data_IF_505004919529
#
_entry.id   IF_505004919529
#
_cell.length_a   1.000
_cell.length_b   1.000
_cell.length_c   1.000
_cell.angle_alpha   90.00
_cell.angle_beta   90.00
_cell.angle_gamma   90.00
#
_symmetry.space_group_name_H-M   'P 1'
#
loop_
_entity.id
_entity.type
_entity.pdbx_description
1 polymer ?
#
# COMPACT_ATOMS: atom_id res chain seq x y z
N UNK A 1 -1.50 -17.56 6.69
CA UNK A 1 -1.70 -16.30 5.77
C UNK A 1 -2.58 -16.28 5.09
N UNK A 2 -3.64 -15.56 5.16
CA UNK A 2 -4.84 -15.53 4.05
C UNK A 2 -4.67 -15.18 2.99
N UNK A 3 -5.40 -15.35 1.45
CA UNK A 3 -5.29 -14.40 0.34
C UNK A 3 -5.99 -13.74 0.54
N UNK A 4 -5.66 -12.22 -0.09
CA UNK A 4 -6.73 -10.94 0.17
C UNK A 4 -6.55 -10.20 -1.45
N UNK A 5 -7.31 -9.47 -1.69
CA UNK A 5 -7.68 -9.17 -2.99
C UNK A 5 -7.27 -7.64 -3.02
N UNK A 6 -6.06 -7.30 -3.87
CA UNK A 6 -6.05 -5.76 -4.01
C UNK A 6 -5.78 -5.64 -5.26
N UNK A 7 -6.78 -4.13 -5.29
CA UNK A 7 -6.86 -3.51 -6.46
C UNK A 7 -5.32 -2.18 -6.37
N UNK A 8 -4.88 -1.94 -7.36
CA UNK A 8 -3.91 -1.24 -8.17
C UNK A 8 -4.28 -0.48 -8.51
N UNK A 9 -3.97 0.89 -8.24
CA UNK A 9 -3.93 2.22 -8.42
C UNK A 9 -2.86 2.99 -9.09
N UNK A 10 -1.91 2.71 -8.67
CA UNK A 10 -0.58 3.33 -9.49
C UNK A 10 0.37 2.09 -9.55
N UNK A 11 0.56 2.01 -11.05
CA UNK A 11 1.99 0.93 -11.66
C UNK A 11 3.47 1.69 -10.69
N UNK A 12 4.19 0.37 -10.46
CA UNK A 12 5.58 0.74 -10.17
C UNK A 12 6.00 1.98 -10.83
N UNK A 13 6.85 2.77 -10.70
CA UNK A 13 7.55 3.71 -11.35
C UNK A 13 6.45 4.84 -12.46
N UNK A 14 5.33 5.16 -11.93
CA UNK A 14 4.34 6.28 -11.81
C UNK A 14 4.61 7.11 -11.25
N UNK A 15 4.58 8.26 -11.48
CA UNK A 15 4.64 9.69 -11.06
C UNK A 15 3.47 10.73 -10.72
N UNK A 16 2.33 9.92 -11.67
CA UNK A 16 0.62 9.85 -11.31
C UNK A 16 0.56 9.22 -10.40
N UNK A 17 -0.45 9.77 -9.76
CA UNK A 17 -0.87 9.76 -8.20
C UNK A 17 -2.71 9.35 -8.58
N UNK A 18 -2.80 8.06 -9.01
CA UNK A 18 -4.15 7.55 -9.77
C UNK A 18 -5.24 7.48 -7.93
N UNK A 19 -6.09 6.97 -8.27
CA UNK A 19 -7.31 7.27 -7.25
C UNK A 19 -8.23 6.51 -7.54
N UNK A 20 -8.78 5.44 -7.06
CA UNK A 20 -10.05 4.80 -7.18
C UNK A 20 -10.90 5.20 -6.64
N UNK A 21 -12.42 6.19 -7.32
CA UNK A 21 -13.58 6.56 -6.66
C UNK A 21 -14.27 5.29 -5.98
N UNK A 22 -14.01 5.17 -4.49
CA UNK A 22 -14.67 4.06 -4.20
C UNK A 22 -16.91 3.92 -4.25
N UNK A 23 -17.18 5.24 -4.81
CA UNK A 23 -18.22 5.57 -5.52
C UNK A 23 -18.81 4.73 -6.48
N UNK A 24 -17.99 4.70 -7.50
CA UNK A 24 -18.09 4.81 -8.79
C UNK A 24 -17.36 3.82 -9.66
N UNK A 25 -16.46 3.05 -8.75
CA UNK A 25 -15.25 2.29 -9.19
C UNK A 25 -14.47 2.75 -10.74
N UNK A 26 -14.26 4.36 -10.96
CA UNK A 26 -13.73 5.23 -11.59
C UNK A 26 -12.45 4.96 -10.76
N UNK A 27 -11.50 5.03 -12.25
CA UNK A 27 -10.25 5.86 -11.80
C UNK A 27 -9.70 7.31 -12.13
N UNK A 28 -9.64 7.83 -10.99
CA UNK A 28 -8.80 9.30 -11.30
C UNK A 28 -7.48 9.99 -11.39
N UNK A 29 -7.03 10.37 -12.16
CA UNK A 29 -5.53 11.44 -11.50
C UNK A 29 -6.02 12.23 -10.21
N UNK A 30 -5.85 11.80 -8.93
CA UNK A 30 -5.33 13.08 -8.40
C UNK A 30 -4.58 14.00 -8.38
N UNK A 31 -3.49 13.69 -8.39
CA UNK A 31 -2.51 14.89 -8.61
C UNK A 31 -1.09 13.90 -9.89
N UNK A 32 -0.24 14.41 -10.77
CA UNK A 32 1.18 14.59 -10.66
C UNK A 32 2.09 15.04 -9.43
N UNK A 33 3.13 14.09 -8.69
CA UNK A 33 3.74 14.17 -7.66
C UNK A 33 4.39 15.42 -8.20
N UNK A 34 4.74 16.42 -7.03
CA UNK A 34 5.56 17.71 -6.62
C UNK A 34 6.71 17.49 -6.81
N UNK A 35 7.55 16.33 -6.53
CA UNK A 35 8.58 16.19 -6.24
C UNK A 35 8.88 15.42 -7.81
N UNK A 36 10.39 14.84 -7.79
CA UNK A 36 10.75 14.30 -8.92
C UNK A 36 10.59 12.02 -8.99
N UNK A 37 9.97 12.21 -7.46
CA UNK A 37 9.79 10.74 -7.09
C UNK A 37 8.51 10.07 -7.89
N UNK A 38 9.43 8.91 -8.25
CA UNK A 38 8.16 7.68 -8.94
C UNK A 38 7.89 6.50 -7.74
N UNK A 39 6.63 6.13 -7.79
CA UNK A 39 6.29 4.88 -6.93
C UNK A 39 7.34 3.97 -6.82
N UNK A 40 7.68 3.09 -5.60
CA UNK A 40 8.90 2.16 -5.65
C UNK A 40 8.16 0.57 -6.28
N UNK A 41 6.88 0.42 -5.52
CA UNK A 41 5.96 -0.51 -6.02
C UNK A 41 4.74 0.01 -7.02
N UNK A 42 3.95 -1.15 -7.23
CA UNK A 42 2.80 -1.08 -7.44
C UNK A 42 2.01 -0.88 -6.16
N UNK A 43 0.76 0.26 -6.30
CA UNK A 43 0.91 0.97 -5.03
C UNK A 43 -1.02 0.79 -5.39
N UNK A 44 -2.04 0.27 -4.07
CA UNK A 44 -3.30 0.64 -3.94
C UNK A 44 -3.82 -0.42 -3.02
N UNK A 45 -5.04 -0.46 -2.98
CA UNK A 45 -5.74 -1.06 -1.17
C UNK A 45 -6.05 -2.45 -1.30
N UNK A 46 -6.83 -2.59 -0.20
CA UNK A 46 -7.80 -4.06 0.21
C UNK A 46 -9.11 -3.89 0.06
N UNK A 47 -9.57 -4.49 -0.82
CA UNK A 47 -10.65 -4.81 -1.29
C UNK A 47 -11.60 -5.06 -0.45
N UNK A 48 -12.99 -4.47 0.32
CA UNK A 48 -13.62 -4.41 1.67
C UNK A 48 -13.21 -4.40 2.67
N UNK A 49 -11.84 -3.23 2.53
CA UNK A 49 -11.21 -2.78 4.09
C UNK A 49 -11.92 -1.54 4.49
N UNK A 50 -11.57 -0.99 6.00
CA UNK A 50 -12.00 0.31 5.89
C UNK A 50 -10.83 0.27 6.90
N UNK A 51 -9.83 1.22 6.76
CA UNK A 51 -8.54 1.97 7.65
C UNK A 51 -8.91 3.19 8.47
N UNK A 52 -7.95 3.29 9.22
CA UNK A 52 -8.19 4.57 10.21
C UNK A 52 -8.68 5.85 9.99
N UNK A 53 -8.23 6.27 8.64
CA UNK A 53 -8.29 7.33 8.01
C UNK A 53 -9.72 7.51 7.01
N UNK A 54 -10.26 6.29 6.96
CA UNK A 54 -11.58 6.14 6.44
C UNK A 54 -11.07 5.85 4.91
N UNK A 55 -10.03 5.84 4.34
CA UNK A 55 -9.99 4.74 3.00
C UNK A 55 -9.53 3.55 3.38
N UNK A 56 -9.85 2.80 2.29
CA UNK A 56 -9.48 1.23 2.16
C UNK A 56 -7.56 1.17 2.94
N UNK A 57 -7.80 0.45 3.45
CA UNK A 57 -6.38 -0.22 3.83
C UNK A 57 -5.16 0.04 2.81
N UNK A 58 -3.86 0.14 2.81
CA UNK A 58 -3.10 0.81 1.34
C UNK A 58 -2.38 -0.89 1.44
N UNK A 59 -2.10 -1.06 0.33
CA UNK A 59 -1.00 -1.80 -0.19
C UNK A 59 0.06 -1.46 -1.47
N UNK A 60 1.08 -1.94 -0.37
CA UNK A 60 2.45 -1.76 -1.34
C UNK A 60 2.86 -3.35 -2.33
N UNK A 61 2.64 -3.69 -3.33
CA UNK A 61 2.39 -5.24 -4.42
C UNK A 61 4.15 -5.28 -4.69
N UNK A 62 4.72 -5.63 -4.30
CA UNK A 62 6.34 -6.31 -5.13
C UNK A 62 5.65 -7.51 -6.32
N UNK A 63 6.04 -6.67 -7.05
CA UNK A 63 6.12 -7.63 -8.39
C UNK A 63 7.16 -7.65 -9.51
N UNK A 64 7.11 -8.62 -10.39
CA UNK A 64 8.07 -8.27 -11.39
C UNK A 64 8.04 -7.80 -12.21
N UNK A 65 7.23 -7.55 -13.33
CA UNK A 65 6.50 -6.08 -14.07
C UNK A 65 4.99 -5.32 -13.22
N UNK A 66 4.87 -4.29 -13.57
CA UNK A 66 4.15 -3.42 -13.13
C UNK A 66 3.18 -3.87 -13.89
N UNK A 67 1.71 -3.64 -13.30
CA UNK A 67 0.71 -4.03 -13.61
C UNK A 67 -0.58 -2.43 -14.03
N UNK A 68 -1.67 -2.55 -14.41
CA UNK A 68 -1.99 -0.80 -14.64
C UNK A 68 -3.25 -0.95 -13.66
N UNK A 69 -3.44 0.30 -13.76
CA UNK A 69 -4.80 1.32 -12.45
C UNK A 69 -5.96 0.42 -13.11
N UNK A 70 -6.36 -0.61 -11.65
CA UNK A 70 -7.87 -1.14 -11.81
C UNK A 70 -7.53 -2.55 -11.86
N UNK A 71 -6.46 -3.20 -11.75
CA UNK A 71 -5.98 -4.48 -12.06
C UNK A 71 -6.33 -4.65 -10.40
N UNK A 72 -6.90 -5.77 -10.57
CA UNK A 72 -6.99 -6.98 -9.27
C UNK A 72 -5.51 -8.38 -8.86
N UNK A 73 -4.86 -8.49 -7.92
CA UNK A 73 -4.41 -9.11 -6.87
C UNK A 73 -4.08 -9.77 -6.16
N UNK A 74 -4.15 -10.77 -6.49
CA UNK A 74 -4.11 -11.96 -5.12
C UNK A 74 -2.82 -12.17 -4.38
N UNK A 75 -3.03 -11.03 -3.00
CA UNK A 75 -1.71 -11.41 -2.47
C UNK A 75 -1.84 -12.18 -0.98
N UNK A 76 -0.46 -11.75 -0.30
CA UNK A 76 -0.30 -12.04 0.49
C UNK A 76 0.54 -11.22 1.40
N UNK A 77 -0.07 -10.45 3.08
CA UNK A 77 1.26 -9.97 3.36
C UNK A 77 2.41 -10.00 4.13
N UNK A 78 3.65 -9.60 3.82
CA UNK A 78 4.73 -9.73 4.20
C UNK A 78 5.05 -8.79 5.28
N UNK A 79 5.06 -7.56 5.48
CA UNK A 79 5.96 -7.12 6.63
C UNK A 79 4.69 -5.36 6.50
N UNK A 80 4.80 -4.07 7.21
CA UNK A 80 3.74 -3.50 7.16
C UNK A 80 5.31 -1.96 7.59
N UNK A 81 4.62 -0.56 7.05
CA UNK A 81 5.81 0.42 7.14
C UNK A 81 4.35 0.87 7.91
N UNK A 82 4.79 1.15 9.22
CA UNK A 82 4.07 2.14 9.79
C UNK A 82 4.69 3.59 9.63
N UNK A 83 3.56 4.47 9.95
CA UNK A 83 3.79 5.72 9.29
C UNK A 83 2.50 6.88 9.54
N UNK A 84 2.67 7.64 9.71
CA UNK A 84 1.57 9.04 10.13
C UNK A 84 1.67 10.09 9.22
N UNK A 85 0.73 11.08 8.39
CA UNK A 85 0.97 12.11 7.74
C UNK A 85 0.05 13.17 8.78
N UNK A 86 -0.33 14.03 7.47
CA UNK A 86 -1.49 15.30 8.26
C UNK A 86 -2.85 14.68 8.13
N UNK A 87 -3.19 13.83 7.89
CA UNK A 87 -4.75 13.33 7.86
C UNK A 87 -4.68 11.96 9.20
N UNK A 88 -3.45 12.03 9.50
CA UNK A 88 -3.73 10.57 10.65
C UNK A 88 -3.00 9.51 10.31
N UNK A 89 -3.17 8.30 10.72
CA UNK A 89 -2.29 6.81 10.75
C UNK A 89 -2.15 6.54 9.32
N UNK A 90 -1.57 6.39 8.80
CA UNK A 90 -1.51 5.83 7.69
C UNK A 90 -0.73 4.86 7.18
N UNK A 91 -0.85 3.37 7.59
CA UNK A 91 0.23 2.64 7.62
C UNK A 91 0.02 1.79 6.32
N UNK A 92 1.10 1.04 5.23
CA UNK A 92 1.54 0.50 4.30
C UNK A 92 1.92 -0.70 4.56
N UNK A 93 0.83 -1.39 3.49
CA UNK A 93 1.05 -3.18 3.89
C UNK A 93 1.90 -3.27 3.25
N UNK A 94 3.36 -4.56 3.25
CA UNK A 94 3.75 -4.83 2.27
C UNK A 94 3.57 -6.52 1.88
N UNK A 95 2.79 -6.61 0.20
CA UNK A 95 2.35 -8.02 -0.17
C UNK A 95 3.34 -8.27 -1.41
N UNK A 96 3.29 -9.86 -1.54
CA UNK A 96 3.72 -10.10 -2.88
C UNK A 96 2.85 -11.34 -2.75
N UNK A 97 2.19 -12.31 -4.65
CA UNK A 97 1.62 -12.95 -5.13
C UNK A 97 1.27 -13.97 -4.16
N UNK A 98 0.04 -14.11 -4.04
CA UNK A 98 -0.62 -15.51 -3.33
C UNK A 98 0.37 -16.80 -3.79
N UNK A 99 0.32 -17.47 -4.42
CA UNK A 99 0.62 -18.77 -5.31
C UNK A 99 1.79 -18.51 -6.85
N UNK A 100 2.39 -17.32 -6.38
CA UNK A 100 3.28 -17.64 -6.85
C UNK A 100 4.85 -17.94 -6.84
N UNK A 101 5.23 -19.07 -7.39
CA UNK A 101 6.73 -19.99 -6.60
C UNK A 101 7.83 -19.03 -6.52
N UNK A 102 8.09 -17.68 -7.19
CA UNK A 102 8.76 -16.90 -7.17
C UNK A 102 9.33 -16.46 -5.92
N UNK A 103 8.01 -15.96 -5.29
CA UNK A 103 7.78 -15.09 -4.08
C UNK A 103 7.68 -16.34 -2.94
N UNK A 104 8.05 -17.67 -2.74
CA UNK A 104 7.82 -18.31 -1.79
C UNK A 104 8.64 -18.25 -0.76
N UNK A 105 9.97 -17.99 -0.85
CA UNK A 105 10.42 -17.59 0.46
C UNK A 105 10.76 -15.93 0.79
N UNK A 106 9.70 -15.32 0.50
CA UNK A 106 9.39 -14.17 1.42
C UNK A 106 8.13 -14.27 2.13
N UNK A 107 8.41 -14.74 3.31
CA UNK A 107 7.41 -15.07 4.08
C UNK A 107 7.15 -13.91 5.55
N UNK A 108 8.20 -13.36 5.97
CA UNK A 108 8.18 -11.67 6.56
C UNK A 108 8.95 -11.05 6.00
N UNK A 109 8.99 -9.79 7.21
CA UNK A 109 9.88 -8.77 6.26
C UNK A 109 10.72 -8.60 6.46
N UNK A 110 11.81 -9.89 7.15
CA UNK A 110 12.86 -10.01 7.23
C UNK A 110 13.19 -10.52 5.78
N UNK A 111 12.22 -11.11 5.05
CA UNK A 111 12.82 -11.70 4.07
C UNK A 111 12.99 -10.51 2.50
N UNK A 112 12.07 -9.61 2.54
CA UNK A 112 12.04 -8.15 2.39
C UNK A 112 13.42 -7.58 2.20
N UNK A 113 14.12 -7.39 0.78
CA UNK A 113 15.88 -7.34 0.71
C UNK A 113 16.32 -5.42 1.28
N UNK A 114 16.70 -5.70 2.51
CA UNK A 114 16.67 -4.79 3.26
C UNK A 114 16.95 -3.09 2.01
N UNK A 115 17.38 -3.08 1.13
CA UNK A 115 17.97 -2.26 -0.02
C UNK A 115 16.34 -1.50 -0.59
N UNK A 116 15.30 -2.74 -0.88
CA UNK A 116 13.98 -2.32 -1.17
C UNK A 116 13.27 -1.97 -0.01
N UNK A 117 13.32 -2.32 1.38
CA UNK A 117 13.13 -1.38 2.53
C UNK A 117 13.07 -0.20 2.39
N UNK A 118 14.42 0.34 2.79
CA UNK A 118 15.51 1.80 2.39
C UNK A 118 14.62 2.84 1.23
N UNK A 119 14.07 2.07 0.28
CA UNK A 119 13.83 2.36 -1.16
C UNK A 119 12.02 2.80 -0.75
N UNK A 120 11.41 2.39 -0.15
CA UNK A 120 10.17 2.56 -0.31
C UNK A 120 9.76 3.35 1.77
N UNK A 121 10.57 3.20 2.39
CA UNK A 121 10.92 4.34 3.28
C UNK A 121 11.22 5.84 2.78
N UNK A 122 11.94 5.49 1.93
CA UNK A 122 12.74 6.80 1.60
C UNK A 122 11.76 7.80 0.57
N UNK A 123 10.87 6.79 -0.44
CA UNK A 123 9.94 7.68 -1.54
C UNK A 123 8.82 8.30 0.27
N UNK A 124 8.05 7.53 0.83
CA UNK A 124 7.49 7.92 1.50
C UNK A 124 7.56 9.06 2.05
N UNK A 125 8.83 9.06 2.85
CA UNK A 125 9.34 10.42 3.52
C UNK A 125 9.45 11.91 2.84
N UNK A 126 9.86 11.56 1.76
CA UNK A 126 10.03 12.52 1.13
C UNK A 126 8.95 12.99 -0.17
N UNK A 127 8.33 12.08 -0.83
CA UNK A 127 7.60 12.80 -1.76
C UNK A 127 6.40 13.62 -1.87
N UNK A 128 5.59 14.23 -1.01
CA UNK A 128 5.50 15.44 -0.09
C UNK A 128 6.03 16.42 -0.01
N UNK A 129 7.67 16.10 0.06
CA UNK A 129 8.91 17.35 0.47
C UNK A 129 8.31 18.80 -0.40
N UNK A 130 7.46 19.00 -1.17
CA UNK A 130 7.23 20.10 -2.42
C UNK A 130 5.64 20.39 -2.27
N UNK A 131 4.58 19.36 -1.62
CA UNK A 131 3.73 19.87 -1.51
C UNK A 131 2.95 20.53 -0.07
N UNK A 132 2.42 21.99 -0.32
CA UNK A 132 2.82 23.05 0.84
C UNK A 132 1.76 22.37 2.42
N UNK A 133 1.97 22.58 3.20
CA UNK A 133 1.50 21.95 4.45
C UNK A 133 1.36 20.41 4.85
N UNK A 134 1.84 19.53 3.94
CA UNK A 134 2.12 18.33 3.71
C UNK A 134 2.90 17.50 4.47
N UNK A 135 3.23 16.79 5.67
CA UNK A 135 3.97 15.87 6.37
C UNK A 135 3.93 14.65 6.14
N UNK A 136 5.41 13.48 6.50
CA UNK A 136 5.27 12.52 6.89
C UNK A 136 6.23 11.96 7.63
N UNK A 137 5.76 11.07 8.87
CA UNK A 137 6.30 10.52 9.76
C UNK A 137 6.42 8.90 9.79
N UNK A 138 7.95 8.70 9.95
CA UNK A 138 7.78 7.19 9.58
C UNK A 138 8.24 6.30 11.18
N UNK A 139 7.16 5.80 11.65
CA UNK A 139 7.00 5.04 12.69
C UNK A 139 7.91 3.69 13.02
N UNK A 140 8.33 3.40 11.63
CA UNK A 140 8.84 2.14 11.70
C UNK A 140 8.19 0.87 10.69
N UNK A 141 9.29 -0.36 11.07
CA UNK A 141 8.60 -1.62 10.08
C UNK A 141 8.10 -2.69 10.85
N UNK A 142 6.88 -3.17 10.60
CA UNK A 142 6.19 -4.16 11.36
C UNK A 142 6.48 -5.71 10.78
N UNK A 143 6.19 -6.49 11.04
CA UNK A 143 6.22 -8.06 10.82
C UNK A 143 5.15 -8.08 9.59
N UNK A 144 5.14 -9.71 9.16
CA UNK A 144 3.88 -10.29 8.53
C UNK A 144 2.63 -10.37 8.99
N UNK A 145 2.32 -10.46 10.85
CA UNK A 145 1.43 -10.86 11.63
C UNK A 145 0.95 -9.44 11.95
N UNK A 146 1.79 -8.65 11.99
CA UNK A 146 1.09 -7.33 12.37
C UNK A 146 0.76 -6.83 11.05
N UNK A 147 0.88 -6.65 10.10
CA UNK A 147 0.65 -6.39 8.76
C UNK A 147 -0.94 -7.70 8.44
N UNK A 148 -0.88 -8.72 9.04
CA UNK A 148 -2.14 -9.63 8.98
C UNK A 148 -3.21 -8.82 9.59
N UNK A 149 -2.58 -8.42 11.16
CA UNK A 149 -3.79 -7.60 11.84
C UNK A 149 -4.18 -6.44 11.21
N UNK A 150 -3.37 -5.53 10.62
CA UNK A 150 -4.13 -4.51 10.09
C UNK A 150 -5.22 -4.62 9.35
N UNK A 151 -4.91 -5.47 7.93
CA UNK A 151 -5.92 -6.12 7.37
C UNK A 151 -7.19 -6.52 7.64
N UNK A 152 -7.13 -7.68 8.73
CA UNK A 152 -8.08 -7.67 9.42
C UNK A 152 -8.69 -7.01 10.04
N UNK A 153 -8.25 -6.17 10.86
CA UNK A 153 -9.03 -5.19 11.81
C UNK A 153 -9.91 -4.30 10.41
N UNK A 154 -9.07 -3.49 9.16
CA UNK A 154 -9.99 -3.14 7.93
C UNK A 154 -11.37 -3.97 7.84
N UNK A 155 -11.38 -5.34 8.08
CA UNK A 155 -12.50 -5.95 7.29
C UNK A 155 -13.15 -5.65 8.27
N UNK A 156 -13.19 -6.12 9.55
CA UNK A 156 -14.07 -5.78 10.87
C UNK A 156 -14.40 -4.75 10.67
N UNK A 157 -13.94 -3.37 10.86
CA UNK A 157 -14.18 -2.02 10.87
C UNK A 157 -15.15 -1.72 9.92
N UNK A 158 -15.02 -2.38 8.36
CA UNK A 158 -16.46 -1.93 7.18
C UNK A 158 -17.13 -2.71 7.29
N UNK A 159 -17.24 -3.85 8.34
CA UNK A 159 -18.38 -4.40 8.23
C UNK A 159 -19.05 -4.22 9.56
N UNK A 160 -18.57 -3.54 10.55
CA UNK A 160 -19.84 -2.27 11.84
C UNK A 160 -19.86 -1.60 11.34
N UNK A 161 -19.43 -0.91 10.14
CA UNK A 161 -19.88 0.35 9.56
C UNK A 161 -21.05 0.21 8.73
N UNK A 162 -21.43 -0.87 8.47
CA UNK A 162 -22.83 -1.50 7.40
C UNK A 162 -22.36 -0.96 6.52
N UNK A 163 -21.13 -0.58 5.62
CA UNK A 163 -20.81 -0.76 3.76
C UNK A 163 -21.18 -2.01 3.36
#
# INVERSE_FOLDING_TARGET
>A
MGDYDVIIEIPRGSRNKYEVDHETGRVYLDRVLFTSFAYPTDYGFFENTLGLDGDPVDALVLLEYPVFPGVGVKVRPVGVLNMSDEAGSDAKVICVPYKDPRWTHMQDLTDVPEQTRKEIEHFFTRYKDLEPGKFVNIEGWGNAAEAEAIIQAGFEKLKTEGH
#
